data_IF_231091112810
#
_entry.id   IF_231091112810
#
_cell.length_a   1.000
_cell.length_b   1.000
_cell.length_c   1.000
_cell.angle_alpha   90.00
_cell.angle_beta   90.00
_cell.angle_gamma   90.00
#
_symmetry.space_group_name_H-M   'P 1'
#
loop_
_entity.id
_entity.type
_entity.pdbx_description
1 polymer ?
#
# COMPACT_ATOMS: atom_id res chain seq x y z
N UNK A 1 15.66 1.42 3.37
CA UNK A 1 14.65 0.72 3.51
C UNK A 1 14.65 -1.03 2.74
N UNK A 2 15.76 -1.40 2.90
CA UNK A 2 15.44 -3.20 2.69
C UNK A 2 14.94 -2.64 1.07
N UNK A 3 14.11 -2.23 0.27
CA UNK A 3 13.51 -2.71 -0.79
C UNK A 3 14.59 -2.99 -2.19
N UNK A 4 14.16 -3.81 -2.81
CA UNK A 4 14.93 -4.33 -4.10
C UNK A 4 14.94 -2.81 -5.23
N UNK A 5 13.34 -1.77 -4.62
CA UNK A 5 13.90 -0.50 -5.91
C UNK A 5 12.98 0.20 -5.18
N UNK A 6 13.58 1.38 -5.07
CA UNK A 6 12.35 2.62 -4.29
C UNK A 6 12.33 3.75 -5.69
N UNK A 7 11.18 4.92 -5.66
CA UNK A 7 11.05 6.11 -5.79
C UNK A 7 10.76 7.17 -5.11
N UNK A 8 11.61 8.20 -5.19
CA UNK A 8 10.50 9.52 -4.34
C UNK A 8 9.04 9.70 -5.62
N UNK A 9 8.31 10.13 -4.50
CA UNK A 9 7.39 10.67 -5.00
C UNK A 9 7.52 12.59 -4.83
N UNK A 10 7.21 12.97 -5.83
CA UNK A 10 6.82 14.27 -5.28
C UNK A 10 5.39 15.01 -5.48
N UNK A 11 4.45 14.18 -5.79
CA UNK A 11 2.90 14.44 -5.59
C UNK A 11 2.40 13.53 -4.52
N UNK A 12 2.74 13.13 -3.42
CA UNK A 12 1.91 12.35 -2.63
C UNK A 12 1.91 11.08 -2.75
N UNK A 13 1.93 10.35 -1.91
CA UNK A 13 1.30 8.85 -1.69
C UNK A 13 0.25 8.79 -2.55
N UNK A 14 -0.55 9.76 -3.10
CA UNK A 14 -1.61 9.82 -3.77
C UNK A 14 -1.40 8.99 -5.32
N UNK A 15 0.01 9.57 -5.86
CA UNK A 15 0.61 9.55 -7.27
C UNK A 15 0.76 8.03 -6.93
N UNK A 16 1.27 7.72 -5.62
CA UNK A 16 2.04 5.81 -5.58
C UNK A 16 0.92 5.43 -5.34
N UNK A 17 -0.19 5.62 -5.18
CA UNK A 17 -1.46 4.56 -4.91
C UNK A 17 -1.96 4.20 -6.25
N UNK A 18 -2.14 5.19 -6.78
CA UNK A 18 -2.56 4.91 -8.09
C UNK A 18 -1.86 4.57 -9.22
N UNK A 19 -0.17 4.43 -9.16
CA UNK A 19 0.56 3.66 -10.02
C UNK A 19 0.65 2.26 -9.54
N UNK A 20 0.20 2.30 -8.05
CA UNK A 20 0.43 0.62 -7.89
C UNK A 20 -0.87 -0.27 -7.95
N UNK A 21 -2.10 0.38 -8.06
CA UNK A 21 -3.29 -0.06 -8.61
C UNK A 21 -3.13 -0.74 -9.93
N UNK A 22 -2.56 0.71 -11.23
CA UNK A 22 -2.59 0.69 -12.34
C UNK A 22 -1.25 -0.25 -12.79
N UNK A 23 -0.39 -0.78 -12.27
CA UNK A 23 0.60 -1.89 -12.22
C UNK A 23 -0.10 -2.86 -11.94
N UNK A 24 -1.02 -3.42 -11.17
CA UNK A 24 -1.40 -4.69 -10.74
C UNK A 24 -2.45 -5.09 -11.42
N UNK A 25 -3.54 -3.72 -11.31
CA UNK A 25 -4.97 -4.23 -12.20
C UNK A 25 -5.20 -3.55 -13.36
N UNK A 26 -6.29 -4.78 -14.20
CA UNK A 26 -6.80 -3.54 -15.53
C UNK A 26 -8.03 -3.66 -14.95
N UNK A 27 -9.01 -2.88 -16.16
CA UNK A 27 -10.25 -2.67 -16.03
C UNK A 27 -11.33 -3.97 -15.93
N UNK A 28 -12.08 -3.89 -15.24
CA UNK A 28 -13.00 -5.24 -14.60
C UNK A 28 -12.08 -6.49 -13.69
N UNK A 29 -10.91 -6.19 -13.63
CA UNK A 29 -10.44 -7.08 -12.63
C UNK A 29 -10.71 -6.81 -11.29
N UNK A 30 -10.38 -8.11 -10.30
CA UNK A 30 -10.77 -8.04 -9.11
C UNK A 30 -9.73 -7.59 -8.27
N UNK A 31 -9.98 -6.68 -6.98
CA UNK A 31 -9.10 -6.49 -6.12
C UNK A 31 -9.56 -6.53 -4.53
N UNK A 32 -9.21 -7.18 -3.72
CA UNK A 32 -9.08 -7.30 -2.33
C UNK A 32 -8.94 -5.94 -2.10
N UNK A 33 -9.46 -5.02 -1.15
CA UNK A 33 -9.59 -4.24 -0.65
C UNK A 33 -9.79 -4.04 1.39
N UNK A 34 -9.07 -3.25 1.55
CA UNK A 34 -9.70 -3.21 3.34
C UNK A 34 -10.15 -2.08 3.43
N UNK A 35 -11.77 -1.76 3.93
CA UNK A 35 -12.86 -0.71 3.83
C UNK A 35 -12.53 0.21 4.35
N UNK A 36 -11.18 0.48 5.25
CA UNK A 36 -11.06 1.88 6.07
C UNK A 36 -10.02 2.42 5.34
N UNK A 37 -9.91 2.20 4.14
CA UNK A 37 -8.49 2.50 2.75
C UNK A 37 -8.51 4.24 2.84
N UNK A 38 -7.66 5.16 2.22
CA UNK A 38 -7.38 6.41 2.26
C UNK A 38 -8.55 6.80 0.84
N UNK A 39 -9.30 8.20 0.90
CA UNK A 39 -9.77 8.40 -0.38
C UNK A 39 -8.95 8.14 -1.50
N UNK A 40 -7.55 8.17 -1.98
CA UNK A 40 -6.84 7.87 -3.34
C UNK A 40 -6.82 6.45 -3.54
N UNK A 41 -6.87 5.67 -3.15
CA UNK A 41 -7.54 4.30 -3.07
C UNK A 41 -8.84 3.89 -3.80
N UNK A 42 -10.18 4.95 -3.14
CA UNK A 42 -11.16 4.76 -4.36
C UNK A 42 -11.10 5.37 -5.15
N UNK A 43 -10.82 6.90 -5.42
CA UNK A 43 -10.27 6.91 -6.61
C UNK A 43 -9.60 6.33 -7.74
N UNK A 44 -8.39 5.42 -7.50
CA UNK A 44 -7.73 4.43 -7.76
C UNK A 44 -8.90 3.53 -8.28
N UNK A 45 -9.32 2.88 -7.53
CA UNK A 45 -10.48 1.76 -8.11
C UNK A 45 -11.27 2.16 -9.37
N UNK A 46 -11.42 3.54 -9.24
CA UNK A 46 -12.93 4.03 -9.79
C UNK A 46 -11.99 4.61 -11.01
N UNK A 47 -10.48 5.30 -11.36
CA UNK A 47 -9.92 5.62 -12.64
C UNK A 47 -9.39 4.24 -13.54
N UNK A 48 -9.30 3.26 -12.32
CA UNK A 48 -8.71 2.31 -13.01
C UNK A 48 -9.79 0.97 -13.77
N UNK A 49 -10.96 0.81 -13.01
CA UNK A 49 -11.86 1.05 -13.25
C UNK A 49 -11.87 -1.08 -12.82
N UNK A 50 -11.47 -1.02 -11.57
CA UNK A 50 -11.19 -2.06 -10.92
C UNK A 50 -12.90 -2.73 -10.10
N UNK A 51 -13.07 -3.30 -9.87
CA UNK A 51 -14.39 -4.46 -9.08
C UNK A 51 -13.66 -4.62 -7.88
N UNK A 52 -13.74 -3.70 -6.92
CA UNK A 52 -13.37 -3.73 -5.36
C UNK A 52 -13.66 -5.13 -4.95
N UNK A 53 -13.30 -5.52 -3.86
CA UNK A 53 -13.84 -6.63 -3.24
C UNK A 53 -13.60 -6.16 -1.52
N UNK A 54 -14.82 -5.33 -0.78
CA UNK A 54 -14.08 -4.63 0.36
C UNK A 54 -14.33 -5.54 1.57
N UNK A 55 -13.28 -5.76 2.53
CA UNK A 55 -13.04 -6.42 3.63
C UNK A 55 -13.06 -5.51 4.41
N UNK A 56 -13.56 -5.69 5.86
CA UNK A 56 -14.36 -4.85 6.32
C UNK A 56 -13.05 -5.11 7.63
N UNK A 57 -12.76 -3.96 7.98
CA UNK A 57 -11.65 -4.01 9.55
C UNK A 57 -12.59 -4.52 10.44
N UNK A 58 -11.73 -4.68 11.46
CA UNK A 58 -12.46 -5.36 13.76
C UNK A 58 -12.56 -4.21 13.72
N UNK A 59 -13.67 -4.12 14.51
CA UNK A 59 -13.73 -3.09 15.52
C UNK A 59 -13.34 -3.30 17.32
N UNK A 60 -12.78 -2.45 17.83
CA UNK A 60 -12.12 -2.27 19.40
C UNK A 60 -13.46 -1.52 19.92
N UNK A 61 -13.81 -2.04 20.84
CA UNK A 61 -15.07 -1.28 21.04
C UNK A 61 -14.69 -0.63 22.57
N UNK A 62 -12.81 -0.73 22.57
CA UNK A 62 -12.63 0.35 23.92
C UNK A 62 -12.25 1.57 23.66
N UNK A 63 -11.64 1.44 22.13
CA UNK A 63 -11.31 2.75 21.67
C UNK A 63 -12.21 3.25 21.03
N UNK A 64 -13.45 2.95 20.19
CA UNK A 64 -14.22 2.90 19.71
C UNK A 64 -13.74 3.12 17.91
N UNK A 65 -13.21 2.53 17.54
CA UNK A 65 -11.94 2.96 16.12
C UNK A 65 -12.17 1.49 15.52
N UNK A 66 -12.04 1.34 14.13
CA UNK A 66 -11.93 0.14 13.53
C UNK A 66 -10.08 -0.02 13.32
N UNK A 67 -9.78 -1.01 13.84
CA UNK A 67 -8.38 -1.67 13.56
C UNK A 67 -8.13 -2.18 12.14
N UNK A 68 -7.08 -3.37 12.44
CA UNK A 68 -6.67 -4.12 11.08
C UNK A 68 -7.84 -5.20 10.35
N UNK A 69 -7.87 -5.81 9.49
CA UNK A 69 -8.30 -6.88 8.86
C UNK A 69 -8.06 -7.82 9.04
N UNK A 70 -8.37 -9.12 10.01
CA UNK A 70 -8.07 -10.14 10.45
C UNK A 70 -7.45 -11.01 8.63
N UNK A 71 -6.53 -11.98 8.92
CA UNK A 71 -5.83 -12.85 8.43
C UNK A 71 -6.80 -13.77 7.99
N UNK A 72 -7.75 -13.97 8.68
CA UNK A 72 -8.77 -15.09 8.44
C UNK A 72 -9.81 -14.72 7.49
N UNK A 73 -10.19 -13.22 7.63
CA UNK A 73 -11.08 -12.36 6.39
C UNK A 73 -10.47 -12.52 5.09
N UNK A 74 -9.01 -12.24 5.08
CA UNK A 74 -8.80 -12.20 4.15
C UNK A 74 -8.99 -13.13 2.89
N UNK A 75 -7.88 -14.74 3.75
CA UNK A 75 -7.90 -15.97 3.57
C UNK A 75 -9.73 -16.37 3.20
N UNK A 76 -10.81 -16.23 3.88
CA UNK A 76 -11.89 -15.93 3.24
C UNK A 76 -12.57 -15.53 2.34
N UNK A 77 -12.16 -14.07 1.80
CA UNK A 77 -12.45 -13.68 0.80
C UNK A 77 -11.41 -14.30 -0.29
N UNK A 78 -10.35 -14.45 -0.47
CA UNK A 78 -9.60 -15.36 -1.76
C UNK A 78 -10.48 -16.48 -1.67
N UNK A 79 -10.56 -16.89 -1.07
CA UNK A 79 -11.77 -18.53 -1.15
C UNK A 79 -12.70 -18.46 -2.17
N UNK A 80 -13.38 -17.16 -1.37
CA UNK A 80 -14.58 -17.25 -2.42
C UNK A 80 -14.59 -16.28 -3.89
N UNK A 81 -13.40 -15.77 -3.82
CA UNK A 81 -12.67 -14.72 -5.24
C UNK A 81 -11.51 -14.97 -5.44
N UNK A 82 -11.28 -16.54 -6.17
CA UNK A 82 -9.90 -16.83 -6.60
C UNK A 82 -9.55 -15.92 -7.40
N UNK A 83 -10.12 -15.14 -8.74
CA UNK A 83 -9.16 -14.63 -9.51
C UNK A 83 -9.19 -13.18 -9.41
N UNK A 84 -9.17 -13.02 -7.83
CA UNK A 84 -8.26 -11.34 -7.66
C UNK A 84 -6.86 -11.32 -7.76
N UNK A 85 -6.65 -10.12 -8.05
CA UNK A 85 -5.51 -9.79 -8.40
C UNK A 85 -3.95 -9.06 -7.94
N UNK A 86 -4.87 -8.66 -6.58
CA UNK A 86 -4.13 -8.34 -5.47
C UNK A 86 -5.11 -8.39 -4.28
N UNK A 87 -4.19 -7.70 -3.26
CA UNK A 87 -5.04 -7.38 -1.37
C UNK A 87 -4.54 -6.37 -1.07
N UNK A 88 -5.07 -5.15 -1.51
CA UNK A 88 -4.61 -3.72 -0.85
C UNK A 88 -4.98 -3.64 0.72
N UNK A 89 -3.89 -3.32 1.35
CA UNK A 89 -3.79 -2.94 2.88
C UNK A 89 -3.76 -1.46 3.32
N UNK A 90 -3.81 -0.85 4.50
CA UNK A 90 -3.47 0.02 5.29
C UNK A 90 -3.00 -0.41 6.26
N UNK A 91 -1.87 -0.01 6.71
CA UNK A 91 -0.68 -0.63 7.75
C UNK A 91 0.09 0.34 7.74
N UNK A 92 0.57 1.21 8.55
CA UNK A 92 -0.66 1.05 9.90
C UNK A 92 -2.04 1.91 9.44
N UNK A 93 -3.18 1.72 10.32
CA UNK A 93 -4.37 2.24 9.69
C UNK A 93 -4.19 3.74 10.05
N UNK A 94 -5.22 4.66 9.80
CA UNK A 94 -5.55 6.23 9.72
C UNK A 94 -5.07 6.19 11.76
N UNK A 95 -5.45 5.61 12.72
CA UNK A 95 -5.45 5.81 13.90
C UNK A 95 -4.64 5.02 14.42
N UNK A 96 -3.36 4.50 13.60
CA UNK A 96 -1.79 4.10 14.11
C UNK A 96 -2.22 2.29 14.77
N UNK A 97 -2.86 1.93 14.28
CA UNK A 97 -3.26 0.75 14.25
C UNK A 97 -2.13 -0.36 13.63
N UNK A 98 -1.23 -1.07 14.24
CA UNK A 98 -0.29 -2.02 13.48
C UNK A 98 -0.25 -3.26 13.62
N UNK A 99 -0.69 -4.53 13.12
CA UNK A 99 -0.97 -6.00 13.40
C UNK A 99 -0.27 -6.60 12.37
N UNK A 100 0.60 -7.63 13.75
CA UNK A 100 1.33 -8.74 13.03
C UNK A 100 1.08 -9.75 12.09
N UNK A 101 -0.71 -9.76 12.39
CA UNK A 101 -1.13 -10.23 11.09
C UNK A 101 -0.97 -10.01 9.56
N UNK A 102 -0.32 -8.88 9.54
CA UNK A 102 -0.36 -8.75 8.07
C UNK A 102 0.79 -9.46 7.57
N UNK A 103 1.86 -10.05 8.32
CA UNK A 103 2.84 -11.79 7.86
C UNK A 103 2.20 -12.66 7.84
N UNK A 104 0.98 -12.80 8.40
CA UNK A 104 0.14 -14.23 7.72
C UNK A 104 -0.63 -13.76 6.56
N UNK A 105 -0.88 -12.51 6.26
CA UNK A 105 -1.79 -12.37 5.19
C UNK A 105 -0.96 -12.23 4.25
N UNK A 106 0.55 -12.10 3.83
CA UNK A 106 1.26 -11.89 3.12
C UNK A 106 1.94 -12.96 2.74
N UNK A 107 2.13 -14.26 3.39
CA UNK A 107 2.62 -15.40 3.09
C UNK A 107 1.69 -16.28 2.67
N UNK A 108 0.14 -16.13 2.93
CA UNK A 108 -0.91 -16.65 2.55
C UNK A 108 -0.84 -16.34 1.04
N UNK A 109 -1.16 -15.05 0.68
CA UNK A 109 -1.60 -14.33 -0.76
C UNK A 109 -0.62 -14.72 -1.37
N UNK A 110 1.06 -15.06 -1.30
CA UNK A 110 2.49 -15.62 -2.27
C UNK A 110 1.72 -16.92 -2.24
N UNK A 111 1.68 -17.84 -1.38
CA UNK A 111 1.40 -19.39 -1.50
C UNK A 111 -0.02 -19.31 -2.44
N UNK A 112 -0.40 -18.29 -2.66
CA UNK A 112 -1.20 -18.37 -3.80
C UNK A 112 -1.06 -17.29 -5.49
N UNK A 113 0.53 -16.74 -5.39
CA UNK A 113 0.68 -16.12 -6.39
C UNK A 113 -0.01 -14.73 -6.32
N UNK A 114 -0.32 -14.38 -5.36
CA UNK A 114 -1.13 -13.07 -5.32
C UNK A 114 -0.63 -11.66 -4.57
N UNK A 115 0.00 -10.99 -5.30
CA UNK A 115 0.87 -9.33 -4.84
C UNK A 115 -0.25 -8.98 -3.74
N UNK A 116 0.79 -8.35 -2.66
CA UNK A 116 0.21 -7.61 -1.35
C UNK A 116 0.62 -6.27 -1.50
N UNK A 117 0.02 -5.25 -1.85
CA UNK A 117 -0.31 -3.57 -1.76
C UNK A 117 -0.48 -3.04 -0.34
N UNK A 118 0.34 -2.59 0.01
CA UNK A 118 0.16 -1.83 1.38
C UNK A 118 0.47 -0.25 1.31
N UNK A 119 -0.64 -0.07 1.54
CA UNK A 119 -0.60 1.63 1.80
C UNK A 119 -0.44 2.27 3.41
N UNK A 120 1.21 2.64 3.31
CA UNK A 120 1.96 2.56 4.48
C UNK A 120 2.07 4.32 4.63
N UNK A 121 1.17 4.89 4.55
CA UNK A 121 1.30 6.29 4.47
C UNK A 121 2.31 6.97 5.79
N UNK A 122 1.51 6.28 7.16
CA UNK A 122 2.01 6.46 8.37
C UNK A 122 3.02 5.98 8.98
N UNK A 123 3.32 5.22 8.56
CA UNK A 123 4.50 3.99 8.58
C UNK A 123 5.76 4.41 8.28
N UNK A 124 6.35 5.85 7.61
CA UNK A 124 7.74 5.68 6.87
C UNK A 124 8.79 6.00 7.98
N UNK A 125 8.46 6.28 9.32
CA UNK A 125 9.35 6.00 10.25
C UNK A 125 9.49 4.88 11.31
N UNK A 126 8.92 4.06 10.36
CA UNK A 126 9.07 2.27 11.12
C UNK A 126 10.91 2.19 11.13
N UNK A 127 11.36 2.18 10.22
CA UNK A 127 12.86 1.76 9.65
C UNK A 127 13.44 2.64 10.88
N UNK A 128 13.17 3.69 11.30
CA UNK A 128 14.34 4.71 12.26
C UNK A 128 14.38 4.23 13.26
N UNK A 129 13.45 3.29 14.26
CA UNK A 129 13.83 2.65 15.81
C UNK A 129 13.49 1.33 15.61
N UNK A 130 14.45 0.25 16.31
CA UNK A 130 13.28 -1.13 16.29
C UNK A 130 12.31 -1.04 17.53
N UNK A 131 12.25 -0.03 17.79
CA UNK A 131 11.18 -0.08 18.92
C UNK A 131 9.98 0.35 18.07
N UNK A 132 9.58 0.17 16.94
CA UNK A 132 8.66 0.90 16.46
C UNK A 132 8.11 -0.17 15.56
N UNK A 133 6.80 -1.04 15.33
CA UNK A 133 6.68 -2.10 14.46
C UNK A 133 7.51 -2.28 13.09
N UNK A 134 7.09 -3.36 12.58
CA UNK A 134 8.23 -3.64 11.00
C UNK A 134 7.09 -2.63 10.33
N UNK A 135 8.09 -2.36 9.18
CA UNK A 135 7.14 -2.10 7.95
C UNK A 135 6.83 -3.28 7.09
N UNK A 136 5.84 -3.27 6.20
CA UNK A 136 5.31 -4.20 5.71
C UNK A 136 6.51 -4.63 4.61
N UNK A 137 7.53 -3.62 4.02
CA UNK A 137 8.38 -4.05 3.44
C UNK A 137 9.26 -5.47 4.46
N UNK A 138 9.46 -5.53 5.68
CA UNK A 138 10.10 -6.66 6.05
C UNK A 138 9.16 -7.59 6.31
N UNK A 139 7.91 -7.76 5.95
CA UNK A 139 6.76 -8.81 6.01
C UNK A 139 7.03 -9.30 5.00
N UNK A 140 7.77 -8.54 3.56
CA UNK A 140 8.16 -8.95 2.38
C UNK A 140 6.32 -8.39 1.28
N UNK A 141 5.31 -7.48 1.66
CA UNK A 141 4.62 -6.52 0.91
C UNK A 141 5.61 -6.29 -0.42
N UNK A 142 4.54 -6.64 -1.42
CA UNK A 142 4.95 -6.78 -2.92
C UNK A 142 5.77 -4.83 -3.60
N UNK A 143 4.10 -3.92 -2.96
CA UNK A 143 4.57 -2.65 -3.14
C UNK A 143 4.13 -2.29 -1.78
N UNK A 144 4.88 -0.98 -1.71
CA UNK A 144 4.82 -0.37 -0.28
C UNK A 144 4.61 1.05 -0.58
N UNK A 145 3.79 2.34 0.00
CA UNK A 145 4.00 3.81 -0.31
C UNK A 145 3.48 3.98 0.96
N UNK A 146 4.87 4.87 0.99
CA UNK A 146 4.93 6.22 2.23
C UNK A 146 4.90 7.45 1.74
N UNK A 147 4.29 8.10 3.00
CA UNK A 147 4.33 9.20 3.27
C UNK A 147 5.45 10.23 4.12
N UNK A 148 6.29 10.45 3.22
CA UNK A 148 7.61 10.88 4.12
C UNK A 148 7.46 11.72 4.93
N UNK A 149 6.94 12.94 4.42
CA UNK A 149 6.18 14.23 5.03
C UNK A 149 5.32 14.00 6.01
N UNK A 150 4.64 12.86 6.63
CA UNK A 150 4.13 12.75 8.03
C UNK A 150 4.63 12.41 9.17
N UNK A 151 5.93 11.84 9.15
CA UNK A 151 6.40 11.16 10.29
C UNK A 151 7.79 11.58 10.26
N UNK A 152 8.47 11.53 8.71
CA UNK A 152 10.03 11.97 8.64
C UNK A 152 10.02 13.87 8.30
N UNK A 153 11.58 14.10 8.46
CA UNK A 153 11.47 15.75 8.34
C UNK A 153 11.87 15.81 6.39
N UNK A 154 10.46 15.70 6.30
CA UNK A 154 10.30 15.70 4.84
C UNK A 154 9.35 17.24 4.28
N UNK A 155 9.59 18.13 3.44
CA UNK A 155 8.41 18.94 2.64
C UNK A 155 7.55 18.39 2.22
N UNK A 156 6.14 18.73 2.68
CA UNK A 156 4.83 18.47 1.94
C UNK A 156 4.73 17.99 0.80
N UNK A 157 4.09 16.44 0.73
CA UNK A 157 4.05 15.97 -0.97
C UNK A 157 5.01 14.85 -1.15
N UNK A 158 6.24 15.02 -0.29
CA UNK A 158 7.66 14.16 -0.43
C UNK A 158 6.89 12.66 0.25
N UNK A 159 7.16 11.62 -0.60
CA UNK A 159 7.09 10.70 -0.02
C UNK A 159 7.68 9.47 -0.67
N UNK A 160 7.55 8.08 -0.59
CA UNK A 160 8.10 6.97 -1.33
C UNK A 160 7.28 6.03 -1.69
N UNK A 161 7.55 5.44 -2.44
CA UNK A 161 7.09 3.82 -3.68
C UNK A 161 8.36 3.05 -3.67
N UNK A 162 8.09 2.11 -2.79
CA UNK A 162 9.00 0.80 -2.49
C UNK A 162 8.51 -0.22 -3.10
N UNK A 163 9.43 -1.44 -3.86
CA UNK A 163 9.00 -2.60 -4.14
C UNK A 163 10.14 -3.60 -4.12
N UNK A 164 9.59 -4.80 -3.96
CA UNK A 164 10.13 -6.02 -3.33
C UNK A 164 9.60 -7.06 -4.29
N UNK A 165 8.44 -7.08 -5.29
CA UNK A 165 8.00 -8.08 -6.35
C UNK A 165 8.82 -8.88 -6.51
N UNK A 166 8.47 -9.87 -6.72
CA UNK A 166 8.41 -10.65 -8.28
C UNK A 166 7.68 -11.02 -8.67
N UNK A 167 6.42 -10.56 -8.68
CA UNK A 167 4.80 -10.97 -9.63
C UNK A 167 4.62 -9.69 -10.65
N UNK A 168 4.64 -7.92 -9.57
CA UNK A 168 4.29 -6.93 -10.22
C UNK A 168 6.09 -6.40 -11.18
N UNK A 169 5.29 -6.35 -12.45
CA UNK A 169 6.72 -6.01 -13.18
C UNK A 169 7.58 -4.55 -12.74
N UNK A 170 8.36 -4.49 -12.75
CA UNK A 170 9.04 -3.03 -12.62
C UNK A 170 9.16 -2.08 -13.83
N UNK A 171 8.86 -2.75 -14.93
CA UNK A 171 8.29 -1.91 -16.09
C UNK A 171 6.67 -0.96 -15.81
N UNK A 172 6.70 -1.87 -15.45
CA UNK A 172 4.38 -1.27 -15.07
C UNK A 172 4.40 -0.33 -14.02
N UNK A 173 5.28 -0.32 -13.48
CA UNK A 173 5.78 0.86 -12.14
C UNK A 173 6.20 1.83 -12.60
N UNK A 174 6.97 1.70 -13.56
CA UNK A 174 8.18 3.00 -14.06
C UNK A 174 6.78 3.89 -14.79
N UNK A 175 6.09 2.80 -15.99
CA UNK A 175 5.21 3.26 -16.65
C UNK A 175 4.50 3.92 -16.05
N UNK A 176 3.53 3.93 -15.17
CA UNK A 176 2.54 4.46 -14.70
C UNK A 176 3.13 5.42 -13.55
N UNK A 177 3.90 5.58 -12.49
CA UNK A 177 4.78 6.50 -12.46
C UNK A 177 4.91 7.97 -13.42
N UNK A 178 5.52 7.46 -14.79
CA UNK A 178 6.18 8.33 -15.48
C UNK A 178 4.85 9.09 -16.33
N UNK A 179 3.52 8.56 -16.15
CA UNK A 179 1.96 8.73 -16.48
C UNK A 179 1.52 9.62 -15.61
N UNK A 180 1.43 9.57 -14.47
CA UNK A 180 0.97 10.33 -12.97
C UNK A 180 1.18 11.23 -12.67
N UNK A 181 3.03 10.77 -12.51
CA UNK A 181 3.70 12.19 -11.48
C UNK A 181 4.70 12.92 -11.91
N UNK A 182 4.17 14.26 -11.96
CA UNK A 182 4.79 15.51 -12.50
C UNK A 182 6.04 15.54 -13.35
N UNK A 183 6.13 15.84 -14.38
CA UNK A 183 7.82 16.06 -15.56
C UNK A 183 8.23 17.22 -14.61
N UNK A 184 7.96 18.02 -13.63
CA UNK A 184 8.68 18.86 -13.53
C UNK A 184 8.74 19.09 -12.08
N UNK A 185 9.50 18.45 -11.33
CA UNK A 185 9.23 18.23 -9.62
C UNK A 185 10.13 19.22 -9.13
N UNK A 186 9.72 19.77 -7.77
CA UNK A 186 10.33 20.91 -6.88
C UNK A 186 11.41 20.20 -6.53
N UNK A 187 13.02 21.01 -6.91
CA UNK A 187 13.77 20.64 -6.30
C UNK A 187 13.96 20.56 -4.95
N UNK A 188 13.70 21.53 -4.37
CA UNK A 188 13.68 21.83 -2.62
C UNK A 188 12.56 20.22 -2.12
N UNK A 189 11.75 20.22 -2.59
CA UNK A 189 10.83 18.96 -2.21
C UNK A 189 11.70 17.59 -2.90
N UNK A 190 12.38 17.63 -3.63
CA UNK A 190 13.16 16.14 -3.94
C UNK A 190 14.87 16.39 -2.77
N UNK A 191 15.23 17.35 -2.27
CA UNK A 191 16.42 17.76 -1.81
C UNK A 191 15.97 17.00 -0.19
N UNK A 192 14.72 17.25 -0.30
CA UNK A 192 13.77 16.62 1.32
C UNK A 192 13.64 15.27 1.31
N UNK A 193 14.01 14.45 0.51
CA UNK A 193 13.62 13.09 0.41
C UNK A 193 14.63 12.41 0.51
#
# INVERSE_FOLDING_TARGET
>A
YGAKKSYFLVNGTTVGNLAMLYATCQYGEQLIVQRNAHKSIFHAIELVGVEPIFVTPEWDSRTKTTTFVSANTIKSAIEEFPLVKGVLLTYPTYYGMASNEIKEIIDYCHTKGIPVLVDEAHGAHFKANSGFPLSALDYGADIVVQSAHKTLPSMTMGSYLHMNSSIIKVSQVNKYLRMLQSSSPSYLLMASL
#
